data_IF_156913377997
#
_entry.id   IF_156913377997
#
_cell.length_a   1.000
_cell.length_b   1.000
_cell.length_c   1.000
_cell.angle_alpha   90.00
_cell.angle_beta   90.00
_cell.angle_gamma   90.00
#
_symmetry.space_group_name_H-M   'P 1'
#
loop_
_entity.id
_entity.type
_entity.pdbx_description
1 polymer ?
#
# COMPACT_ATOMS: atom_id res chain seq x y z
N UNK A 1 -16.82 -17.67 -19.11
CA UNK A 1 -17.27 -16.54 -18.39
C UNK A 1 -16.36 -16.75 -17.20
N UNK A 2 -15.52 -15.89 -16.62
CA UNK A 2 -14.53 -16.71 -16.12
C UNK A 2 -15.08 -15.68 -14.67
N UNK A 3 -15.29 -16.71 -13.23
CA UNK A 3 -15.62 -16.56 -11.99
C UNK A 3 -14.70 -15.54 -11.40
N UNK A 4 -14.88 -14.57 -10.77
CA UNK A 4 -14.03 -13.49 -10.25
C UNK A 4 -14.38 -13.41 -9.19
N UNK A 5 -13.50 -14.69 -8.81
CA UNK A 5 -13.38 -15.02 -7.25
C UNK A 5 -12.70 -13.84 -6.32
N UNK A 6 -13.28 -13.47 -5.48
CA UNK A 6 -12.62 -12.25 -4.52
C UNK A 6 -11.71 -13.15 -3.52
N UNK A 7 -10.61 -12.61 -3.25
CA UNK A 7 -9.48 -13.23 -2.30
C UNK A 7 -9.79 -12.89 -1.08
N UNK A 8 -10.46 -11.87 -0.29
CA UNK A 8 -10.94 -11.95 1.16
C UNK A 8 -12.08 -12.76 1.35
N UNK A 9 -11.83 -13.70 2.28
CA UNK A 9 -12.57 -14.44 2.84
C UNK A 9 -12.66 -16.07 2.30
N UNK A 10 -12.05 -16.39 1.43
CA UNK A 10 -12.19 -17.36 0.22
C UNK A 10 -11.72 -18.82 1.09
N UNK A 11 -11.38 -18.84 1.73
CA UNK A 11 -10.92 -19.58 3.05
C UNK A 11 -11.73 -19.84 4.51
N UNK A 12 -12.36 -20.96 4.17
CA UNK A 12 -12.90 -20.67 5.99
C UNK A 12 -12.75 -21.18 6.73
N UNK A 13 -11.19 -21.65 6.53
CA UNK A 13 -10.38 -22.33 7.51
C UNK A 13 -8.84 -21.78 7.13
N UNK A 14 -7.94 -21.68 8.15
CA UNK A 14 -6.36 -21.80 7.75
C UNK A 14 -6.06 -23.11 7.40
N UNK A 15 -6.54 -24.29 7.65
CA UNK A 15 -5.84 -25.93 7.02
C UNK A 15 -6.44 -25.57 5.73
N UNK A 16 -7.71 -25.11 5.29
CA UNK A 16 -8.06 -25.09 3.64
C UNK A 16 -7.21 -24.04 3.25
N UNK A 17 -6.72 -22.76 4.02
CA UNK A 17 -5.79 -21.76 3.14
C UNK A 17 -4.46 -22.29 2.85
N UNK A 18 -4.14 -23.46 3.78
CA UNK A 18 -2.73 -23.92 3.44
C UNK A 18 -2.91 -24.99 2.33
N UNK A 19 -3.80 -25.63 2.15
CA UNK A 19 -3.86 -26.21 0.99
C UNK A 19 -4.45 -25.69 -0.91
N UNK A 20 -4.54 -24.31 -0.11
CA UNK A 20 -5.12 -23.74 -1.35
C UNK A 20 -4.69 -22.97 -2.34
N UNK A 21 -4.55 -22.70 -3.37
CA UNK A 21 -3.57 -21.67 -3.95
C UNK A 21 -3.45 -20.19 -3.40
N UNK A 22 -2.88 -19.72 -2.96
CA UNK A 22 -2.82 -17.94 -2.84
C UNK A 22 -3.59 -16.96 -3.38
N UNK A 23 -4.58 -16.51 -3.14
CA UNK A 23 -5.16 -15.84 -4.14
C UNK A 23 -4.50 -14.16 -4.26
N UNK A 24 -3.93 -13.96 -4.91
CA UNK A 24 -3.11 -12.61 -5.25
C UNK A 24 -3.49 -11.52 -5.72
N UNK A 25 -4.29 -10.55 -4.87
CA UNK A 25 -4.63 -9.51 -5.80
C UNK A 25 -3.97 -8.35 -6.25
N UNK A 26 -2.60 -8.68 -5.30
CA UNK A 26 -1.39 -7.30 -5.17
C UNK A 26 0.01 -8.27 -5.46
N UNK A 27 0.45 -8.35 -6.74
CA UNK A 27 1.73 -8.74 -6.30
C UNK A 27 2.59 -8.12 -5.20
N UNK A 28 3.38 -9.27 -4.14
CA UNK A 28 4.10 -9.23 -2.93
C UNK A 28 4.84 -10.09 -3.29
N UNK A 29 6.22 -9.63 -2.71
CA UNK A 29 7.69 -9.87 -2.16
C UNK A 29 7.92 -9.11 -1.04
N UNK A 30 8.95 -10.39 -0.42
CA UNK A 30 9.12 -10.33 1.21
C UNK A 30 10.63 -11.28 1.54
N UNK A 31 11.41 -10.82 1.75
CA UNK A 31 12.06 -11.89 2.40
C UNK A 31 11.90 -12.34 4.12
N UNK A 32 12.18 -13.53 4.06
CA UNK A 32 12.06 -14.28 5.77
C UNK A 32 13.25 -14.72 5.93
N UNK A 33 13.83 -14.28 6.56
CA UNK A 33 15.02 -15.16 7.80
C UNK A 33 14.26 -16.37 8.25
N UNK A 34 14.55 -17.69 7.95
CA UNK A 34 14.24 -18.92 8.34
C UNK A 34 15.76 -19.53 8.95
N UNK A 35 15.49 -20.42 10.09
CA UNK A 35 16.62 -20.82 10.64
C UNK A 35 17.76 -20.12 11.27
N UNK A 36 18.06 -21.12 12.82
CA UNK A 36 19.01 -20.02 13.35
C UNK A 36 20.32 -19.89 12.98
N UNK A 37 20.64 -20.08 11.46
CA UNK A 37 21.74 -19.61 10.37
C UNK A 37 21.42 -18.28 9.82
N UNK A 38 20.24 -17.71 10.18
CA UNK A 38 20.11 -16.58 9.31
C UNK A 38 19.78 -16.74 7.90
N UNK A 39 20.03 -17.91 7.39
CA UNK A 39 19.52 -18.25 5.61
C UNK A 39 18.05 -17.22 5.48
N UNK A 40 18.32 -16.47 4.47
CA UNK A 40 17.30 -15.48 4.32
C UNK A 40 16.67 -16.28 2.60
N UNK A 41 15.51 -16.58 2.48
CA UNK A 41 14.35 -16.68 1.35
C UNK A 41 13.50 -15.38 0.70
N UNK A 42 13.56 -15.01 -0.35
CA UNK A 42 12.97 -14.87 -1.30
C UNK A 42 11.70 -15.21 -1.48
N UNK A 43 10.52 -14.78 -0.70
CA UNK A 43 9.05 -15.31 -1.05
C UNK A 43 8.29 -14.35 -1.97
N UNK A 44 7.81 -14.95 -2.96
CA UNK A 44 7.11 -14.08 -3.83
C UNK A 44 5.90 -14.63 -4.87
N UNK A 45 4.73 -13.93 -4.75
CA UNK A 45 3.36 -13.96 -4.73
C UNK A 45 2.87 -13.04 -6.32
N UNK A 46 2.11 -13.53 -6.88
CA UNK A 46 1.05 -13.04 -8.40
C UNK A 46 2.47 -12.60 -9.66
N UNK A 47 1.89 -11.34 -10.23
CA UNK A 47 2.92 -11.27 -11.40
C UNK A 47 3.50 -9.86 -11.15
N UNK A 48 4.81 -9.87 -11.34
CA UNK A 48 5.29 -8.55 -10.91
C UNK A 48 5.19 -7.85 -12.77
N UNK A 49 5.01 -6.95 -12.82
CA UNK A 49 5.46 -5.82 -13.80
C UNK A 49 6.72 -5.63 -14.32
N UNK A 50 7.32 -4.71 -15.55
CA UNK A 50 8.78 -4.42 -15.45
C UNK A 50 8.67 -3.01 -14.76
N UNK A 51 7.53 -2.65 -14.08
CA UNK A 51 8.29 -1.00 -13.50
C UNK A 51 8.15 -1.85 -11.73
N UNK A 52 7.78 -3.19 -11.72
CA UNK A 52 8.61 -3.37 -10.40
C UNK A 52 9.57 -3.93 -10.36
N UNK A 53 10.53 -2.53 -9.39
CA UNK A 53 11.69 -3.00 -9.44
C UNK A 53 12.11 -3.92 -8.26
N UNK A 54 12.53 -5.08 -8.63
CA UNK A 54 13.21 -6.26 -7.60
C UNK A 54 14.01 -5.96 -7.30
N UNK A 55 14.73 -5.37 -7.53
CA UNK A 55 16.37 -5.19 -7.04
C UNK A 55 16.30 -4.34 -5.54
N UNK A 56 16.78 -4.41 -4.75
CA UNK A 56 16.56 -3.96 -3.25
C UNK A 56 15.65 -4.29 -2.10
N UNK A 57 16.12 -5.29 -1.29
CA UNK A 57 15.93 -5.90 -0.07
C UNK A 57 15.39 -5.08 0.97
N UNK A 58 14.22 -4.61 1.14
CA UNK A 58 13.67 -3.84 2.46
C UNK A 58 12.97 -2.63 1.83
N UNK A 59 13.09 -2.32 0.62
CA UNK A 59 12.53 -1.28 0.14
C UNK A 59 10.86 -1.34 -0.51
N UNK A 60 9.66 -1.22 -0.37
CA UNK A 60 8.42 -1.40 -0.85
C UNK A 60 8.94 -0.51 -2.70
N UNK A 61 9.34 -1.29 -3.67
CA UNK A 61 9.70 -0.80 -4.32
C UNK A 61 8.46 -0.39 -5.35
N UNK A 62 8.00 0.45 -5.29
CA UNK A 62 7.08 1.19 -6.05
C UNK A 62 7.49 2.40 -6.96
N UNK A 63 8.02 2.45 -7.88
CA UNK A 63 8.47 3.76 -7.86
C UNK A 63 7.50 4.41 -8.61
N UNK A 64 6.64 4.16 -8.94
CA UNK A 64 5.48 4.89 -9.22
C UNK A 64 4.01 4.58 -8.74
N UNK A 65 2.96 5.41 -8.20
CA UNK A 65 1.81 4.90 -7.91
C UNK A 65 1.02 3.78 -8.98
N UNK A 66 1.03 2.84 -7.91
CA UNK A 66 -0.16 1.49 -8.27
C UNK A 66 -1.31 1.75 -8.25
N UNK A 67 -2.12 1.59 -9.00
CA UNK A 67 -3.31 1.41 -9.63
C UNK A 67 -4.08 0.61 -9.52
N UNK A 68 -5.02 0.19 -8.51
CA UNK A 68 -5.48 -1.38 -8.45
C UNK A 68 -7.12 -1.39 -8.64
N UNK A 69 -7.69 -1.47 -9.87
CA UNK A 69 -8.94 -1.76 -9.98
C UNK A 69 -9.59 -2.89 -9.43
N UNK A 70 -10.58 -3.49 -8.43
CA UNK A 70 -11.29 -4.70 -8.23
C UNK A 70 -12.67 -4.40 -8.34
N UNK A 71 -13.67 -4.98 -9.17
CA UNK A 71 -14.48 -5.28 -9.52
C UNK A 71 -15.46 -5.78 -8.57
N UNK A 72 -16.22 -5.65 -7.11
CA UNK A 72 -16.36 -6.29 -6.00
C UNK A 72 -17.96 -6.67 -6.17
N UNK A 73 -18.36 -6.97 -7.36
CA UNK A 73 -19.79 -7.37 -7.24
C UNK A 73 -21.24 -5.96 -8.06
N UNK A 74 -21.89 -6.13 -8.40
CA UNK A 74 -22.82 -5.31 -8.18
C UNK A 74 -22.63 -4.32 -9.32
N UNK A 75 -21.67 -4.24 -9.98
CA UNK A 75 -21.46 -2.84 -11.27
C UNK A 75 -20.40 -2.24 -10.02
N UNK A 76 -20.07 -2.57 -9.06
CA UNK A 76 -19.05 -1.45 -8.10
C UNK A 76 -17.63 -1.66 -8.57
N UNK A 77 -16.55 -0.72 -8.94
CA UNK A 77 -15.61 -0.72 -8.66
C UNK A 77 -15.06 -0.26 -7.72
N UNK A 78 -14.22 -0.51 -6.89
CA UNK A 78 -13.16 -0.03 -5.86
C UNK A 78 -11.59 -0.15 -6.75
N UNK A 79 -11.19 1.07 -6.72
CA UNK A 79 -9.52 1.75 -6.90
C UNK A 79 -9.01 1.82 -5.65
N UNK A 80 -8.11 0.78 -5.60
CA UNK A 80 -7.06 1.17 -4.34
C UNK A 80 -6.27 1.89 -5.15
N UNK A 81 -5.13 2.60 -4.66
CA UNK A 81 -3.86 3.79 -5.02
C UNK A 81 -3.15 3.18 -3.90
N UNK A 82 -2.02 2.29 -4.27
CA UNK A 82 -1.17 2.45 -3.48
C UNK A 82 0.17 3.20 -3.70
N UNK A 83 0.45 4.86 -2.65
CA UNK A 83 1.38 5.25 -2.69
C UNK A 83 2.66 4.88 -2.47
N UNK A 84 3.54 5.86 -2.72
CA UNK A 84 5.25 5.04 -1.67
C UNK A 84 4.73 6.21 -0.12
N UNK A 85 5.51 5.53 0.89
CA UNK A 85 5.28 5.73 2.35
C UNK A 85 6.06 7.22 2.69
N UNK A 86 6.41 7.88 3.37
CA UNK A 86 7.03 8.91 4.23
C UNK A 86 7.80 8.21 5.24
N UNK A 87 8.79 9.41 5.10
CA UNK A 87 10.27 9.14 6.25
C UNK A 87 11.26 7.84 5.01
N UNK A 88 11.44 8.20 3.45
CA UNK A 88 12.06 7.30 2.77
C UNK A 88 13.42 7.80 3.22
N UNK A 89 14.22 6.68 3.19
CA UNK A 89 15.87 6.23 4.05
C UNK A 89 16.80 7.41 2.97
N UNK A 90 15.99 7.93 1.85
CA UNK A 90 16.79 8.87 0.63
C UNK A 90 16.81 10.43 1.42
N UNK A 91 15.89 10.57 2.41
CA UNK A 91 15.60 11.85 3.25
C UNK A 91 14.75 12.80 2.93
N UNK A 92 14.96 14.23 3.11
CA UNK A 92 13.63 14.70 3.22
C UNK A 92 13.85 15.17 1.76
N UNK A 93 14.53 15.66 1.03
CA UNK A 93 14.34 16.06 -0.58
C UNK A 93 13.57 15.13 -1.08
N UNK A 94 13.74 13.39 -1.08
CA UNK A 94 12.61 12.42 -1.65
C UNK A 94 11.24 12.57 -1.23
N UNK A 95 11.53 12.95 0.06
CA UNK A 95 9.84 12.70 0.61
C UNK A 95 8.82 13.60 0.24
N UNK A 96 9.58 15.04 -0.09
CA UNK A 96 8.81 16.31 -1.02
C UNK A 96 8.50 15.84 -2.31
N UNK A 97 9.23 15.04 -2.99
CA UNK A 97 9.14 14.83 -4.31
C UNK A 97 7.61 13.59 -4.72
N UNK A 98 8.10 12.49 -3.46
CA UNK A 98 6.81 11.69 -3.57
C UNK A 98 5.76 12.12 -2.97
N UNK A 99 5.52 13.76 -1.90
CA UNK A 99 4.42 14.35 -1.75
C UNK A 99 4.07 14.98 -2.72
N UNK A 100 4.66 15.42 -3.71
CA UNK A 100 4.15 16.24 -4.73
C UNK A 100 3.85 15.39 -6.10
N UNK A 101 4.45 13.92 -6.03
CA UNK A 101 3.92 13.22 -7.01
C UNK A 101 2.35 12.68 -6.54
N UNK A 102 1.93 12.32 -4.97
CA UNK A 102 0.71 12.12 -4.64
C UNK A 102 -0.32 13.22 -5.33
N UNK A 103 -0.17 14.25 -4.94
CA UNK A 103 -0.35 15.25 -5.26
C UNK A 103 -1.33 15.65 -6.44
N UNK A 104 0.01 15.44 -7.28
CA UNK A 104 -0.50 14.98 -8.79
C UNK A 104 -1.03 13.79 -9.16
N UNK A 105 -1.47 13.43 -8.72
CA UNK A 105 -1.76 11.44 -8.95
C UNK A 105 -3.35 12.38 -8.51
N UNK A 106 -3.86 12.58 -7.17
CA UNK A 106 -4.92 12.86 -6.79
C UNK A 106 -5.70 14.11 -7.48
N UNK A 107 -4.83 14.77 -8.00
CA UNK A 107 -5.41 16.19 -8.51
C UNK A 107 -6.49 15.87 -9.70
N UNK A 108 -5.64 14.71 -10.22
CA UNK A 108 -6.19 14.35 -11.84
C UNK A 108 -7.52 13.39 -11.30
N UNK A 109 -8.25 12.56 -10.29
CA UNK A 109 -9.06 12.01 -10.17
C UNK A 109 -10.50 12.68 -10.11
N UNK A 110 -11.08 12.13 -10.50
CA UNK A 110 -12.80 13.39 -10.25
C UNK A 110 -13.51 12.78 -9.38
N UNK A 111 -13.22 11.69 -8.36
CA UNK A 111 -13.83 11.81 -7.08
C UNK A 111 -12.63 10.81 -5.78
N UNK A 112 -12.30 11.47 -4.88
CA UNK A 112 -11.98 10.75 -3.87
C UNK A 112 -12.25 10.37 -2.66
N UNK A 113 -12.77 9.13 -2.63
CA UNK A 113 -13.50 8.13 -1.40
C UNK A 113 -13.04 8.35 -0.21
N UNK A 114 -12.00 8.08 -0.08
CA UNK A 114 -11.20 7.91 1.14
C UNK A 114 -9.83 7.90 1.00
N UNK A 115 -9.42 8.36 2.31
CA UNK A 115 -7.35 8.47 2.48
C UNK A 115 -7.29 7.40 4.05
N UNK A 116 -6.54 6.16 3.51
CA UNK A 116 -6.17 5.98 4.84
C UNK A 116 -4.92 6.02 4.75
N UNK A 117 -4.25 6.15 6.25
CA UNK A 117 -2.92 6.45 6.73
C UNK A 117 -2.71 4.84 7.33
N UNK A 118 -1.78 4.30 6.73
CA UNK A 118 -1.08 2.99 7.35
C UNK A 118 0.25 3.52 8.25
N UNK A 119 -0.20 3.52 9.95
CA UNK A 119 0.67 3.76 11.01
C UNK A 119 1.10 2.24 11.74
N UNK A 120 2.63 2.63 12.21
CA UNK A 120 2.80 1.69 13.32
C UNK A 120 2.15 2.04 14.77
N UNK A 121 2.09 1.59 15.35
CA UNK A 121 1.67 2.38 16.63
C UNK A 121 2.38 2.34 17.84
N UNK A 122 3.56 1.62 17.52
CA UNK A 122 4.84 2.00 18.81
C UNK A 122 5.60 2.99 18.42
N UNK A 123 6.15 3.56 17.00
CA UNK A 123 6.41 5.05 16.73
C UNK A 123 6.73 6.17 17.52
N UNK A 124 7.72 6.41 18.57
CA UNK A 124 7.86 7.47 19.14
C UNK A 124 8.03 8.75 18.22
N UNK A 125 6.79 9.39 18.56
CA UNK A 125 7.27 10.98 17.55
C UNK A 125 6.49 11.17 16.56
N UNK A 126 6.09 11.83 16.04
CA UNK A 126 5.39 12.45 14.71
C UNK A 126 6.71 13.25 14.23
N UNK A 127 7.64 13.04 13.66
CA UNK A 127 8.80 13.71 13.17
C UNK A 127 8.55 14.79 12.35
N UNK A 128 8.98 16.09 12.79
CA UNK A 128 8.98 17.16 12.32
C UNK A 128 8.07 16.89 10.70
N UNK A 129 9.00 16.29 9.94
CA UNK A 129 8.54 16.19 8.30
C UNK A 129 6.93 15.33 8.04
N UNK A 130 6.95 14.66 9.13
CA UNK A 130 5.56 13.98 9.52
C UNK A 130 4.20 15.04 9.57
N UNK A 131 4.29 15.67 10.43
CA UNK A 131 3.39 17.18 10.66
C UNK A 131 4.02 17.41 9.54
N UNK A 132 4.75 18.02 8.75
CA UNK A 132 4.80 19.19 7.57
C UNK A 132 3.78 18.45 6.40
N UNK A 133 3.76 17.43 5.85
CA UNK A 133 3.06 16.36 5.00
C UNK A 133 1.59 16.56 5.48
N UNK A 134 1.42 16.06 7.00
CA UNK A 134 -0.40 16.27 7.60
C UNK A 134 -1.05 18.01 6.78
N UNK A 135 -0.08 18.31 7.39
CA UNK A 135 -0.51 20.08 6.98
C UNK A 135 -0.64 20.30 5.55
N UNK A 136 0.34 20.15 4.86
CA UNK A 136 0.31 20.30 2.93
C UNK A 136 -0.60 19.29 2.58
N UNK A 137 -1.44 18.06 3.23
CA UNK A 137 -2.09 17.41 2.74
C UNK A 137 -3.46 17.85 3.16
N UNK A 138 -3.39 18.28 4.06
CA UNK A 138 -4.95 19.23 4.19
C UNK A 138 -5.27 20.10 3.87
N UNK A 139 -4.06 21.06 3.26
CA UNK A 139 -3.93 22.53 2.54
C UNK A 139 -4.68 22.06 1.45
N UNK A 140 -4.51 20.65 0.79
CA UNK A 140 -4.53 20.05 -0.44
C UNK A 140 -5.88 20.00 -0.44
N UNK A 141 -6.74 19.09 0.43
CA UNK A 141 -7.42 18.17 0.49
C UNK A 141 -8.83 19.22 1.07
N UNK A 142 -9.74 19.50 -0.03
CA UNK A 142 -10.96 20.30 0.29
C UNK A 142 -11.23 19.71 1.04
N UNK A 143 -12.13 20.63 2.57
CA UNK A 143 -12.75 20.88 3.79
C UNK A 143 -13.61 19.19 3.91
N UNK A 144 -14.04 19.35 2.65
CA UNK A 144 -15.06 17.59 2.70
C UNK A 144 -14.34 16.30 2.44
N UNK A 145 -13.04 16.70 2.47
CA UNK A 145 -12.19 14.93 1.96
C UNK A 145 -12.00 14.57 3.04
N UNK A 146 -11.57 15.61 3.81
CA UNK A 146 -11.05 15.41 5.42
C UNK A 146 -12.06 14.41 5.84
N UNK A 147 -13.11 14.55 5.84
CA UNK A 147 -14.13 13.36 6.68
C UNK A 147 -13.86 12.14 6.35
N UNK A 148 -13.32 12.00 5.11
CA UNK A 148 -12.96 10.54 5.10
C UNK A 148 -11.74 9.72 5.08
N UNK A 149 -10.76 10.54 6.00
CA UNK A 149 -9.43 10.26 6.42
C UNK A 149 -9.33 9.24 7.14
N UNK A 150 -9.05 8.10 7.47
CA UNK A 150 -9.25 7.18 7.98
C UNK A 150 -7.26 6.68 8.42
N UNK A 151 -7.59 5.88 9.86
CA UNK A 151 -5.91 6.06 10.59
C UNK A 151 -5.92 4.58 10.57
N UNK A 152 -5.18 3.70 9.87
CA UNK A 152 -5.38 2.42 10.51
C UNK A 152 -3.75 1.94 10.83
N UNK A 153 -3.98 1.50 12.32
CA UNK A 153 -2.86 0.54 12.96
C UNK A 153 -2.18 -0.59 12.75
N UNK A 154 -0.85 -0.64 11.89
CA UNK A 154 -0.77 -1.87 12.09
C UNK A 154 0.16 -2.68 13.09
N UNK A 155 0.15 -4.03 13.09
CA UNK A 155 0.94 -4.96 14.21
C UNK A 155 0.81 -4.52 15.50
N UNK A 156 -0.09 -4.55 16.29
CA UNK A 156 -0.97 -5.08 17.49
C UNK A 156 0.38 -6.19 18.54
#
# INVERSE_FOLDING_TARGET
MQNHQYAFGSFQSFDEAEKGEPIVLIPVSCFITYSDEFEGKKIEFGQFDSNDNQNYSGRFVNQCFKSYMLNIGNNINLRIIITRGIGDTRGLEQDTKNIEHIFSYITNLSYLNAVCFLLKPNTNHPDAPFRAFFIQLFDFLEHNATQNIIFCFTNT
#
